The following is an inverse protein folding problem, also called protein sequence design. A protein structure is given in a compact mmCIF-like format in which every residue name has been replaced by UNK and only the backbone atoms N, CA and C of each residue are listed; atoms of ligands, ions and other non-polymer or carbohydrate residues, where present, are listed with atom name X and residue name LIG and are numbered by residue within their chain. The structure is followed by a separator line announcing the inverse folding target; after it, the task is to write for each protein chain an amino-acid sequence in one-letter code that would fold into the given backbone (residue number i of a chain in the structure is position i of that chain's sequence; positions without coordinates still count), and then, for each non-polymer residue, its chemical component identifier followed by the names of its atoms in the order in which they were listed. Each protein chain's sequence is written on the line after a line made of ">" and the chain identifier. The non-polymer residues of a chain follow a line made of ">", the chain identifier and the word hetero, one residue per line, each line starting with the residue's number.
data_IF_218384622404
#
_entry.id   IF_218384622404
#
_cell.length_a   1.000
_cell.length_b   1.000
_cell.length_c   1.000
_cell.angle_alpha   90.00
_cell.angle_beta   90.00
_cell.angle_gamma   90.00
#
_symmetry.space_group_name_H-M   'P 1'
#
loop_
_entity.id
_entity.type
_entity.pdbx_description
1 polymer ?
#
# COMPACT_ATOMS: atom_id res chain seq x y z
N UNK A 1 25.27 -3.95 18.43
CA UNK A 1 24.44 -3.53 19.33
C UNK A 1 24.08 -4.64 20.63
N UNK A 2 24.31 -4.25 21.45
CA UNK A 2 24.59 -5.36 23.13
C UNK A 2 23.31 -6.16 23.27
N UNK A 3 22.06 -5.44 22.73
CA UNK A 3 20.66 -5.55 22.70
C UNK A 3 19.55 -6.06 21.97
N UNK A 4 20.58 -6.22 20.31
CA UNK A 4 19.47 -6.93 19.35
C UNK A 4 18.47 -5.71 18.82
N UNK A 5 18.31 -4.57 19.22
CA UNK A 5 17.37 -3.73 18.79
C UNK A 5 18.24 -2.39 17.76
N UNK A 6 17.54 -2.19 17.01
CA UNK A 6 18.37 -1.24 16.03
C UNK A 6 18.64 0.05 16.85
N UNK A 7 20.18 0.47 16.15
CA UNK A 7 20.42 2.02 16.83
C UNK A 7 20.21 2.78 16.13
N UNK A 8 19.76 3.94 17.20
CA UNK A 8 18.70 4.57 16.29
C UNK A 8 17.43 4.43 15.22
N UNK A 9 16.61 3.72 15.78
CA UNK A 9 15.75 3.45 15.07
C UNK A 9 14.36 4.10 14.25
N UNK A 10 14.33 5.18 15.06
CA UNK A 10 13.86 6.63 14.22
C UNK A 10 14.48 7.17 12.48
N UNK A 11 15.92 6.67 12.67
CA UNK A 11 16.64 6.80 11.42
C UNK A 11 16.54 5.50 10.39
N UNK A 12 16.07 4.57 11.01
CA UNK A 12 15.86 3.66 10.44
C UNK A 12 14.78 3.54 9.58
N UNK A 13 14.61 2.11 7.93
CA UNK A 13 13.19 1.81 7.22
C UNK A 13 12.88 0.78 6.67
N UNK A 14 12.20 0.51 6.31
CA UNK A 14 11.76 -0.65 6.13
C UNK A 14 10.31 0.04 5.11
N UNK A 15 10.34 -1.21 3.53
CA UNK A 15 9.55 -0.82 2.52
C UNK A 15 9.52 -2.15 1.57
N UNK A 16 7.96 -2.00 0.86
CA UNK A 16 8.06 -2.47 0.22
C UNK A 16 7.65 -1.88 -1.16
N UNK A 17 7.85 -2.44 -2.29
CA UNK A 17 7.64 -1.66 -3.80
C UNK A 17 6.89 -3.19 -4.91
N UNK A 18 6.28 -2.48 -5.84
CA UNK A 18 4.76 -3.42 -6.41
C UNK A 18 5.40 -2.45 -8.14
N UNK A 19 5.29 -3.27 -8.94
CA UNK A 19 4.73 -2.90 -10.21
C UNK A 19 3.20 -2.51 -10.45
N UNK A 20 3.41 -1.52 -11.49
CA UNK A 20 1.40 -0.78 -11.56
C UNK A 20 1.22 -1.77 -12.82
N UNK A 21 0.07 -2.29 -12.78
CA UNK A 21 -0.50 -2.46 -14.69
C UNK A 21 -0.95 -1.24 -15.02
N UNK A 22 -1.58 -0.27 -14.37
CA UNK A 22 -1.82 1.04 -15.04
C UNK A 22 -0.74 2.16 -14.97
N UNK A 23 -0.12 2.08 -15.85
CA UNK A 23 1.22 3.12 -15.91
C UNK A 23 0.68 4.49 -16.13
N UNK A 24 -0.22 4.87 -17.00
CA UNK A 24 -0.38 6.50 -17.29
C UNK A 24 -2.26 6.85 -17.22
N UNK A 25 -1.58 7.39 -15.37
CA UNK A 25 -2.53 8.02 -14.31
C UNK A 25 -3.75 8.71 -15.11
N UNK A 26 -2.58 9.87 -15.68
CA UNK A 26 -3.55 10.70 -16.40
C UNK A 26 -4.80 10.61 -17.63
N UNK A 27 -4.39 9.26 -18.38
CA UNK A 27 -5.04 8.52 -19.25
C UNK A 27 -6.58 7.76 -18.77
N UNK A 28 -5.81 7.42 -17.68
CA UNK A 28 -6.63 6.67 -16.67
C UNK A 28 -7.64 7.50 -15.90
N UNK A 29 -7.38 8.63 -15.04
CA UNK A 29 -8.50 9.66 -14.66
C UNK A 29 -8.19 9.09 -13.16
N UNK A 30 -6.29 8.93 -12.60
CA UNK A 30 -6.37 8.37 -11.60
C UNK A 30 -6.34 9.90 -10.90
N UNK A 31 -6.70 9.90 -9.55
CA UNK A 31 -6.40 11.21 -8.92
C UNK A 31 -5.93 11.45 -7.64
N UNK A 32 -6.44 10.02 -6.92
CA UNK A 32 -5.77 9.65 -5.29
C UNK A 32 -5.34 8.33 -5.16
N UNK A 33 -4.73 8.43 -3.66
CA UNK A 33 -4.36 7.30 -3.37
C UNK A 33 -5.29 7.20 -2.05
N UNK A 34 -6.00 6.26 -1.91
CA UNK A 34 -6.65 5.77 -0.68
C UNK A 34 -6.90 4.71 -0.30
N UNK A 35 -6.86 4.49 1.28
CA UNK A 35 -6.43 3.73 1.99
C UNK A 35 -7.38 3.36 2.86
N UNK A 36 -7.72 2.61 3.75
CA UNK A 36 -7.79 2.30 5.43
C UNK A 36 -6.90 1.89 6.17
N UNK A 37 -7.16 2.09 7.18
CA UNK A 37 -5.86 1.85 7.88
C UNK A 37 -5.90 1.68 9.42
N UNK A 38 -6.10 0.46 10.18
CA UNK A 38 -6.16 0.68 11.34
C UNK A 38 -5.24 1.32 11.90
N UNK A 39 -5.72 1.92 13.44
CA UNK A 39 -4.71 2.41 14.56
C UNK A 39 -3.50 1.96 14.57
N UNK A 40 -2.49 2.85 14.72
CA UNK A 40 -0.88 2.07 14.57
C UNK A 40 -0.91 2.06 15.69
N UNK A 41 -1.86 2.58 16.89
CA UNK A 41 -0.81 2.90 18.28
C UNK A 41 -1.62 2.47 19.23
N UNK A 42 -2.74 1.71 18.41
CA UNK A 42 -4.04 0.50 19.16
C UNK A 42 -2.81 -0.38 20.09
N UNK A 43 -3.26 -0.56 21.56
CA UNK A 43 -2.89 -0.95 22.83
C UNK A 43 -1.29 -0.75 22.76
N UNK A 44 -0.89 0.16 22.45
CA UNK A 44 0.44 0.79 22.52
C UNK A 44 0.81 1.18 23.82
N UNK A 45 1.55 0.00 24.70
CA UNK A 45 1.89 -0.05 26.23
C UNK A 45 3.29 0.71 26.32
N UNK A 46 4.26 0.72 25.17
CA UNK A 46 5.35 1.19 24.71
C UNK A 46 5.75 2.46 24.32
N UNK A 47 4.71 3.06 24.39
CA UNK A 47 4.65 4.49 23.84
C UNK A 47 5.37 5.36 22.68
N UNK A 48 5.06 4.50 21.35
CA UNK A 48 5.40 4.81 20.35
C UNK A 48 4.35 5.96 19.68
N UNK A 49 5.09 7.19 19.67
CA UNK A 49 3.93 8.38 19.74
C UNK A 49 4.20 8.85 17.97
N UNK A 50 5.08 8.33 17.28
CA UNK A 50 4.98 8.73 15.93
C UNK A 50 5.46 7.82 14.90
N UNK A 51 5.52 8.52 13.72
CA UNK A 51 6.23 7.36 12.52
C UNK A 51 5.62 8.11 11.08
N UNK A 52 6.25 7.66 9.83
CA UNK A 52 5.64 8.32 9.23
C UNK A 52 5.66 6.63 8.23
N UNK A 53 4.64 6.95 6.98
CA UNK A 53 4.53 6.16 6.09
C UNK A 53 4.87 6.93 4.63
N UNK A 54 5.60 6.51 3.50
CA UNK A 54 5.91 7.05 2.52
C UNK A 54 5.84 6.38 1.31
N UNK A 55 4.55 6.89 0.76
CA UNK A 55 5.02 6.48 -0.73
C UNK A 55 4.94 7.29 -1.87
N UNK A 56 6.06 6.51 -3.01
CA UNK A 56 6.82 6.99 -3.77
C UNK A 56 5.74 6.60 -5.33
N UNK A 57 5.55 7.18 -5.91
CA UNK A 57 4.83 7.21 -7.55
C UNK A 57 5.47 7.66 -8.47
N UNK A 58 5.80 6.32 -9.55
CA UNK A 58 6.99 7.04 -10.75
C UNK A 58 7.74 5.75 -11.10
N UNK A 59 8.92 6.26 -11.77
CA UNK A 59 9.85 5.10 -12.19
C UNK A 59 10.83 5.58 -11.15
N UNK A 60 10.91 3.70 -10.47
CA UNK A 60 11.86 3.65 -9.29
C UNK A 60 12.49 2.29 -9.30
N UNK A 61 13.99 2.69 -9.01
CA UNK A 61 15.01 1.73 -9.38
C UNK A 61 14.65 0.08 -8.60
N UNK A 62 14.92 -1.09 -9.75
CA UNK A 62 14.53 -2.26 -9.11
C UNK A 62 15.75 -2.64 -7.90
N UNK A 63 16.94 -1.94 -8.80
CA UNK A 63 18.12 -2.63 -8.02
C UNK A 63 18.47 -2.30 -6.65
N UNK A 64 17.23 -3.49 -6.19
CA UNK A 64 17.42 -2.81 -4.49
C UNK A 64 18.74 -3.06 -3.70
N UNK A 65 19.65 -4.10 -4.24
CA UNK A 65 20.95 -4.51 -4.08
C UNK A 65 22.16 -3.19 -4.24
N UNK A 66 21.77 -2.44 -4.86
CA UNK A 66 22.77 -1.53 -5.59
C UNK A 66 23.87 -1.89 -6.06
N UNK A 67 23.77 -3.01 -7.07
CA UNK A 67 25.29 -3.44 -7.62
C UNK A 67 25.27 -3.47 -9.04
N UNK A 68 24.05 -2.40 -9.53
CA UNK A 68 23.81 -3.05 -11.43
C UNK A 68 23.58 -3.85 -12.06
N UNK A 69 23.01 -5.48 -11.02
CA UNK A 69 23.42 -6.38 -11.07
C UNK A 69 21.77 -7.03 -11.21
N UNK A 70 21.34 -7.91 -12.05
CA UNK A 70 19.91 -8.05 -11.69
C UNK A 70 19.96 -9.49 -10.68
N UNK A 71 19.64 -9.46 -9.45
CA UNK A 71 19.88 -10.55 -8.72
C UNK A 71 18.59 -11.33 -9.15
N UNK A 72 18.85 -12.58 -8.67
CA UNK A 72 17.42 -13.22 -8.56
C UNK A 72 17.57 -14.55 -7.45
N UNK A 73 16.94 -15.02 -6.54
CA UNK A 73 16.60 -16.36 -6.19
C UNK A 73 17.17 -17.39 -6.63
N UNK A 74 18.33 -17.66 -7.14
CA UNK A 74 18.65 -19.35 -7.40
C UNK A 74 19.83 -19.47 -7.04
N UNK A 75 20.00 -20.12 -6.02
CA UNK A 75 21.19 -20.55 -5.29
C UNK A 75 22.06 -21.28 -6.15
N UNK A 76 23.40 -21.45 -5.67
CA UNK A 76 24.68 -21.45 -5.92
C UNK A 76 24.01 -23.16 -7.25
N UNK A 77 24.63 -23.14 -8.18
CA UNK A 77 24.62 -24.24 -8.90
C UNK A 77 25.30 -25.39 -8.14
N UNK A 78 24.16 -26.56 -8.54
CA UNK A 78 24.05 -28.04 -7.80
C UNK A 78 25.44 -28.75 -8.34
N UNK A 79 26.33 -28.05 -9.17
CA UNK A 79 27.03 -28.90 -9.78
C UNK A 79 28.40 -27.93 -10.15
N UNK A 80 29.94 -28.01 -10.13
CA UNK A 80 30.50 -26.85 -10.37
C UNK A 80 30.55 -26.76 -11.90
N UNK A 81 29.75 -27.91 -12.87
CA UNK A 81 29.66 -27.81 -14.16
C UNK A 81 28.22 -27.11 -14.58
N UNK A 82 27.84 -26.62 -13.50
CA UNK A 82 26.33 -25.80 -14.06
C UNK A 82 26.50 -24.65 -14.10
N UNK A 83 27.56 -23.90 -14.37
CA UNK A 83 28.19 -22.93 -14.89
C UNK A 83 28.69 -21.54 -13.78
N UNK A 84 29.80 -20.67 -14.45
CA UNK A 84 30.43 -19.99 -13.64
C UNK A 84 29.21 -19.17 -12.60
N UNK A 85 29.45 -18.90 -11.51
CA UNK A 85 29.28 -17.50 -10.73
C UNK A 85 29.98 -16.46 -10.31
N UNK A 86 29.13 -15.42 -10.47
CA UNK A 86 29.43 -14.06 -10.02
C UNK A 86 29.21 -13.95 -8.25
N UNK A 87 30.43 -12.91 -8.08
CA UNK A 87 30.56 -12.68 -6.72
C UNK A 87 30.51 -11.32 -6.73
N UNK A 88 29.28 -10.56 -5.94
CA UNK A 88 29.05 -8.95 -5.49
C UNK A 88 29.56 -9.01 -4.56
N UNK A 89 29.14 -7.34 -4.00
CA UNK A 89 29.50 -7.41 -2.44
C UNK A 89 28.53 -8.02 -1.34
N UNK A 90 27.38 -8.18 -1.95
CA UNK A 90 26.80 -8.76 -0.73
C UNK A 90 26.19 -10.31 -1.03
N UNK A 91 26.78 -11.06 -2.42
CA UNK A 91 26.34 -12.32 -2.77
C UNK A 91 27.10 -13.31 -4.23
N UNK A 92 26.46 -14.30 -4.27
CA UNK A 92 26.56 -15.23 -5.21
C UNK A 92 25.36 -14.97 -6.34
N UNK A 93 25.71 -14.79 -7.23
CA UNK A 93 24.78 -15.16 -8.62
C UNK A 93 25.37 -15.81 -9.87
N UNK A 94 24.32 -16.99 -10.35
CA UNK A 94 24.89 -17.55 -11.83
C UNK A 94 25.18 -16.48 -12.50
N UNK A 95 26.45 -16.29 -13.16
CA UNK A 95 26.72 -15.76 -14.52
C UNK A 95 25.77 -15.83 -15.40
N UNK A 96 25.23 -17.02 -15.82
CA UNK A 96 24.52 -17.15 -16.86
C UNK A 96 22.83 -18.06 -16.40
N UNK A 97 21.54 -17.06 -16.34
CA UNK A 97 20.50 -17.19 -15.72
C UNK A 97 19.79 -18.31 -16.69
N UNK A 98 18.86 -18.73 -15.54
CA UNK A 98 18.47 -20.37 -16.04
C UNK A 98 17.56 -20.23 -17.24
N UNK A 99 17.45 -20.74 -18.38
CA UNK A 99 16.95 -20.80 -18.99
C UNK A 99 15.34 -20.88 -18.75
N UNK A 100 15.12 -21.35 -17.83
CA UNK A 100 13.90 -20.96 -17.06
C UNK A 100 13.98 -20.74 -16.17
N UNK A 101 13.16 -19.32 -15.86
CA UNK A 101 12.78 -19.18 -14.34
C UNK A 101 11.88 -19.87 -13.34
N UNK A 102 12.44 -20.80 -13.02
CA UNK A 102 11.89 -21.63 -11.99
C UNK A 102 12.86 -22.55 -11.00
N UNK A 103 12.39 -22.79 -9.98
CA UNK A 103 13.01 -23.68 -8.86
C UNK A 103 13.12 -25.05 -9.56
N UNK A 104 13.98 -25.89 -9.35
CA UNK A 104 14.22 -27.52 -9.40
C UNK A 104 12.44 -27.72 -8.40
N UNK A 105 11.64 -29.12 -9.29
CA UNK A 105 11.10 -30.17 -8.47
C UNK A 105 11.49 -31.26 -7.38
N UNK A 106 13.08 -31.43 -7.78
CA UNK A 106 14.19 -32.28 -6.81
C UNK A 106 14.14 -31.34 -5.76
N UNK A 107 13.67 -32.40 -4.23
CA UNK A 107 14.39 -31.49 -3.09
C UNK A 107 15.42 -30.86 -3.06
N UNK A 108 16.27 -32.05 -2.66
CA UNK A 108 17.40 -31.80 -2.82
C UNK A 108 18.25 -30.42 -3.55
N UNK A 109 17.69 -30.12 -4.67
CA UNK A 109 18.11 -29.03 -5.20
C UNK A 109 17.40 -27.87 -5.12
N UNK A 110 16.01 -27.96 -4.91
CA UNK A 110 15.03 -26.93 -4.20
C UNK A 110 16.05 -26.32 -2.73
N UNK A 111 16.30 -27.29 -2.12
CA UNK A 111 16.87 -26.41 -0.60
C UNK A 111 18.36 -25.96 -0.60
N UNK A 112 19.19 -25.75 -2.20
CA UNK A 112 19.95 -24.94 -2.42
C UNK A 112 19.81 -23.66 -3.68
N UNK A 113 18.39 -23.77 -3.92
CA UNK A 113 18.18 -22.48 -4.74
C UNK A 113 17.22 -21.21 -4.06
N UNK A 114 16.28 -22.18 -3.49
CA UNK A 114 15.10 -21.29 -2.20
C UNK A 114 16.02 -20.83 -1.38
N UNK A 115 16.89 -20.13 -1.20
CA UNK A 115 17.59 -19.49 -0.48
C UNK A 115 17.61 -18.36 0.27
N UNK A 116 16.94 -17.26 -0.32
CA UNK A 116 17.32 -15.81 -0.51
C UNK A 116 17.88 -15.13 -1.85
N UNK A 117 18.10 -13.85 -1.82
CA UNK A 117 18.38 -12.75 -2.81
C UNK A 117 19.78 -12.86 -3.10
N UNK A 118 20.52 -13.67 -1.62
CA UNK A 118 22.52 -13.33 -1.60
C UNK A 118 22.58 -14.59 -2.29
N UNK A 119 21.55 -15.37 -2.52
CA UNK A 119 21.97 -16.72 -3.62
C UNK A 119 22.98 -17.55 -2.43
N UNK A 120 22.81 -17.88 -0.97
CA UNK A 120 23.67 -18.28 0.29
C UNK A 120 22.72 -19.16 1.10
N UNK A 121 23.04 -20.30 1.16
CA UNK A 121 22.58 -21.06 2.48
C UNK A 121 23.30 -20.32 3.87
N UNK A 122 22.29 -20.60 4.54
CA UNK A 122 22.92 -20.07 6.18
C UNK A 122 24.63 -20.70 6.37
N UNK A 123 25.26 -22.07 6.06
CA UNK A 123 26.50 -22.10 6.67
C UNK A 123 27.60 -21.41 5.55
N UNK A 124 27.35 -20.77 4.41
CA UNK A 124 27.70 -19.76 3.37
C UNK A 124 28.31 -18.73 3.53
N UNK A 125 26.44 -18.47 4.19
CA UNK A 125 26.75 -16.97 4.96
C UNK A 125 27.16 -16.68 6.03
N UNK A 126 27.78 -18.12 6.96
CA UNK A 126 28.59 -17.65 8.10
C UNK A 126 29.62 -17.32 7.87
N UNK A 127 30.31 -18.34 6.62
CA UNK A 127 31.73 -17.79 6.18
C UNK A 127 31.33 -16.58 5.53
N UNK A 128 30.77 -16.02 4.60
CA UNK A 128 30.74 -15.10 3.53
C UNK A 128 30.75 -13.79 4.44
N UNK A 129 29.76 -13.91 5.81
CA UNK A 129 29.43 -12.58 6.19
C UNK A 129 30.64 -12.75 7.69
N UNK A 130 31.62 -13.61 7.47
CA UNK A 130 32.47 -13.77 9.32
C UNK A 130 32.87 -12.73 9.69
N UNK A 131 33.23 -11.58 9.19
CA UNK A 131 33.85 -10.50 9.79
C UNK A 131 32.39 -9.45 10.50
N UNK A 132 31.15 -10.20 10.31
CA UNK A 132 29.94 -9.50 10.70
C UNK A 132 29.57 -10.58 11.82
N UNK A 133 29.28 -11.04 11.77
CA UNK A 133 29.41 -12.45 12.73
C UNK A 133 30.23 -12.06 13.69
N UNK A 134 31.63 -12.41 13.90
CA UNK A 134 32.63 -11.99 14.61
C UNK A 134 32.31 -11.00 15.42
N UNK A 135 32.38 -9.65 14.88
CA UNK A 135 31.86 -8.20 15.54
C UNK A 135 30.46 -8.55 16.40
N UNK A 136 29.68 -9.49 16.03
CA UNK A 136 28.24 -9.69 16.81
C UNK A 136 28.73 -10.52 17.90
N UNK A 137 29.46 -11.45 18.07
CA UNK A 137 30.08 -12.23 18.85
C UNK A 137 30.50 -11.21 19.77
N UNK A 138 31.58 -10.49 19.79
CA UNK A 138 32.27 -9.89 20.63
C UNK A 138 31.51 -8.54 21.48
N UNK A 139 30.54 -8.15 20.84
CA UNK A 139 29.69 -7.24 21.46
C UNK A 139 28.31 -7.39 21.55
N UNK A 140 27.55 -8.61 21.10
CA UNK A 140 26.29 -8.53 21.42
C UNK A 140 25.94 -9.66 22.60
N UNK A 141 24.68 -9.27 23.11
CA UNK A 141 23.73 -10.33 23.81
C UNK A 141 23.90 -11.50 23.21
N UNK A 142 24.14 -12.78 24.22
CA UNK A 142 23.82 -13.96 23.94
C UNK A 142 22.89 -14.67 22.78
N UNK A 143 21.28 -13.87 23.10
CA UNK A 143 20.16 -14.05 22.28
C UNK A 143 20.20 -13.71 20.52
N UNK A 144 21.59 -12.48 20.87
CA UNK A 144 21.92 -11.49 19.64
C UNK A 144 22.37 -12.19 18.80
N UNK A 145 23.68 -13.39 19.43
CA UNK A 145 24.73 -13.75 19.10
C UNK A 145 24.01 -15.47 17.97
N UNK A 146 22.98 -15.90 18.90
CA UNK A 146 22.26 -17.08 18.21
C UNK A 146 21.69 -16.74 17.15
N UNK A 147 20.87 -15.28 17.42
CA UNK A 147 20.00 -15.56 16.07
C UNK A 147 21.05 -14.81 14.92
N UNK A 148 22.05 -14.48 14.96
CA UNK A 148 22.74 -13.72 13.64
C UNK A 148 23.71 -15.20 13.40
N UNK A 149 23.98 -16.18 14.30
CA UNK A 149 24.88 -17.58 14.06
C UNK A 149 24.04 -18.41 13.18
N UNK A 150 22.48 -18.52 13.41
CA UNK A 150 21.25 -19.06 12.76
C UNK A 150 21.18 -18.67 11.26
N UNK A 151 20.90 -17.26 11.44
CA UNK A 151 20.66 -16.55 10.33
C UNK A 151 20.91 -15.55 9.77
N UNK A 152 22.44 -15.21 9.26
CA UNK A 152 23.37 -14.00 9.34
C UNK A 152 22.76 -13.15 8.10
N UNK A 153 22.20 -13.27 7.28
CA UNK A 153 21.29 -12.69 6.70
C UNK A 153 19.84 -12.13 6.95
N UNK A 154 19.48 -13.21 7.44
CA UNK A 154 17.91 -12.93 8.19
C UNK A 154 16.81 -12.98 7.22
N UNK A 155 17.19 -14.02 5.85
CA UNK A 155 15.76 -13.94 5.13
C UNK A 155 15.88 -15.93 4.77
N UNK A 156 15.82 -16.27 5.77
CA UNK A 156 14.81 -17.52 6.10
C UNK A 156 13.78 -17.81 5.84
N UNK A 157 13.13 -18.22 4.56
CA UNK A 157 11.22 -17.99 4.91
C UNK A 157 10.86 -18.85 5.78
N UNK A 158 9.96 -18.18 6.38
CA UNK A 158 8.88 -19.47 7.28
C UNK A 158 7.72 -19.69 6.90
N UNK A 159 7.28 -20.78 6.88
CA UNK A 159 5.43 -20.79 6.52
C UNK A 159 4.95 -20.36 7.73
N UNK A 160 4.07 -19.89 7.06
CA UNK A 160 3.03 -19.47 8.31
C UNK A 160 2.11 -20.80 9.39
N UNK A 161 2.39 -21.61 8.51
CA UNK A 161 1.36 -23.03 8.98
C UNK A 161 2.43 -24.02 9.63
N UNK A 162 3.63 -23.91 9.57
CA UNK A 162 4.84 -24.42 10.05
C UNK A 162 4.57 -24.53 11.55
N UNK A 163 3.76 -26.11 12.36
CA UNK A 163 3.57 -26.15 13.43
C UNK A 163 4.94 -26.50 14.29
N UNK A 164 6.21 -26.83 13.44
CA UNK A 164 6.81 -26.70 14.80
C UNK A 164 8.17 -25.17 15.00
N UNK A 165 7.53 -24.71 13.98
CA UNK A 165 7.76 -22.73 14.60
C UNK A 165 6.72 -22.46 15.06
N UNK A 166 5.69 -22.49 14.73
CA UNK A 166 4.49 -21.87 15.21
C UNK A 166 3.49 -22.79 15.72
N UNK A 167 3.74 -23.18 17.03
CA UNK A 167 2.79 -23.94 17.52
C UNK A 167 1.10 -23.51 18.35
N UNK A 168 0.24 -24.12 18.41
CA UNK A 168 -0.80 -24.03 18.52
C UNK A 168 -1.05 -22.71 19.29
N UNK A 169 -2.16 -21.93 18.73
CA UNK A 169 -2.04 -20.73 19.94
C UNK A 169 -1.01 -19.71 19.93
N UNK A 170 -0.28 -19.40 18.79
CA UNK A 170 0.39 -18.43 18.01
C UNK A 170 -0.32 -17.75 17.35
N UNK A 171 -0.35 -16.24 17.35
CA UNK A 171 -0.90 -15.71 16.65
C UNK A 171 -0.72 -15.39 15.28
N UNK A 172 -1.81 -14.74 14.49
CA UNK A 172 -1.81 -14.79 12.78
C UNK A 172 -0.85 -13.73 13.13
N UNK A 173 -0.85 -12.69 13.43
CA UNK A 173 0.48 -11.72 13.67
C UNK A 173 1.76 -12.26 13.19
N UNK A 174 2.47 -13.51 14.68
CA UNK A 174 3.49 -13.74 14.43
C UNK A 174 3.82 -14.52 13.17
N UNK A 175 2.69 -14.97 13.06
CA UNK A 175 2.47 -16.58 11.97
C UNK A 175 2.95 -15.68 10.86
N UNK A 176 2.57 -14.48 10.26
CA UNK A 176 3.03 -13.79 8.91
C UNK A 176 4.52 -12.95 9.17
N UNK A 177 5.26 -12.67 10.54
CA UNK A 177 6.59 -11.71 10.30
C UNK A 177 7.70 -12.31 8.98
N UNK A 178 7.71 -13.57 8.76
CA UNK A 178 8.95 -13.60 7.86
C UNK A 178 8.03 -15.01 6.96
N UNK A 179 6.80 -14.65 6.51
CA UNK A 179 6.17 -15.07 5.43
C UNK A 179 7.07 -14.46 4.40
N UNK A 180 6.97 -12.96 3.90
CA UNK A 180 7.64 -12.03 2.91
C UNK A 180 8.43 -11.27 3.15
N UNK A 181 9.19 -11.18 2.03
CA UNK A 181 10.67 -10.51 2.31
C UNK A 181 11.96 -10.96 1.09
N UNK A 182 12.86 -10.90 1.43
CA UNK A 182 14.02 -11.32 0.86
C UNK A 182 14.68 -12.44 1.01
N UNK A 183 13.36 -13.08 2.11
CA UNK A 183 13.52 -14.51 3.11
C UNK A 183 13.61 -15.79 1.89
N UNK A 184 13.70 -16.00 0.40
CA UNK A 184 12.82 -17.05 0.12
C UNK A 184 11.49 -17.20 0.04
N UNK A 185 11.22 -17.88 -0.80
CA UNK A 185 9.29 -17.25 -0.92
C UNK A 185 8.49 -18.98 -0.62
N UNK A 186 9.49 -20.00 -0.24
CA UNK A 186 8.22 -21.19 -0.45
C UNK A 186 8.74 -22.05 0.56
N UNK A 187 7.32 -22.62 1.60
CA UNK A 187 7.97 -23.77 2.03
C UNK A 187 9.39 -24.84 1.28
N UNK A 188 10.49 -25.35 1.56
CA UNK A 188 10.89 -26.56 0.85
C UNK A 188 10.05 -27.66 1.02
N UNK A 189 9.75 -28.77 -0.04
CA UNK A 189 9.01 -29.82 -0.14
C UNK A 189 9.42 -30.34 0.46
N UNK A 190 8.43 -30.67 1.36
CA UNK A 190 8.91 -32.20 2.52
C UNK A 190 8.62 -33.74 2.05
N UNK A 191 9.04 -34.60 2.03
CA UNK A 191 8.69 -35.77 0.80
C UNK A 191 7.32 -36.41 2.13
N UNK A 192 6.64 -36.82 1.25
CA UNK A 192 5.18 -37.13 1.90
C UNK A 192 3.89 -36.09 2.46
N UNK A 193 4.43 -34.73 2.18
CA UNK A 193 3.70 -33.46 2.58
C UNK A 193 2.17 -33.17 1.72
N UNK A 194 1.14 -33.21 1.75
CA UNK A 194 0.31 -33.08 0.91
C UNK A 194 -0.19 -31.13 0.64
N UNK A 195 0.97 -31.01 0.62
CA UNK A 195 0.93 -29.47 1.14
C UNK A 195 1.83 -28.69 -0.25
N UNK A 196 1.99 -29.23 -1.16
CA UNK A 196 2.30 -29.10 -2.18
C UNK A 196 1.53 -27.58 -2.80
N UNK A 197 0.48 -27.21 -2.64
CA UNK A 197 -0.06 -26.13 -3.09
C UNK A 197 0.47 -24.88 -2.52
N UNK A 198 1.49 -24.74 -1.85
CA UNK A 198 1.58 -23.65 -0.55
C UNK A 198 3.41 -23.19 -0.99
N UNK A 199 3.83 -23.85 -1.75
CA UNK A 199 5.07 -24.00 -2.53
C UNK A 199 4.80 -23.04 -3.81
N UNK A 200 5.36 -21.89 -4.01
CA UNK A 200 5.81 -21.14 -5.24
C UNK A 200 6.94 -21.74 -6.05
N UNK A 201 7.01 -22.19 -7.37
CA UNK A 201 8.63 -22.44 -8.41
C UNK A 201 8.57 -21.60 -8.80
N UNK A 202 8.50 -20.15 -8.55
CA UNK A 202 9.28 -19.11 -9.14
C UNK A 202 9.97 -18.36 -8.51
N UNK A 203 11.34 -18.01 -8.37
CA UNK A 203 12.44 -17.37 -7.45
C UNK A 203 12.07 -15.89 -7.19
N UNK A 204 12.06 -15.29 -6.07
CA UNK A 204 12.35 -13.84 -6.22
C UNK A 204 13.14 -13.47 -6.97
N UNK A 205 12.92 -12.03 -7.33
CA UNK A 205 13.73 -11.60 -8.00
C UNK A 205 14.16 -9.88 -8.19
N UNK A 206 14.99 -9.25 -8.50
CA UNK A 206 15.01 -8.12 -8.29
C UNK A 206 14.07 -7.14 -9.68
N UNK A 207 13.95 -7.82 -10.86
CA UNK A 207 13.02 -7.65 -11.99
C UNK A 207 11.53 -7.61 -11.26
N UNK A 208 11.28 -6.97 -10.64
CA UNK A 208 9.40 -6.45 -10.15
C UNK A 208 8.50 -7.11 -10.65
N UNK A 209 8.72 -6.31 -12.57
CA UNK A 209 7.87 -6.43 -13.87
C UNK A 209 8.19 -7.67 -14.35
N UNK A 210 8.59 -8.45 -14.09
CA UNK A 210 9.12 -9.57 -14.99
C UNK A 210 9.24 -8.99 -16.63
N UNK A 211 10.22 -8.07 -16.70
CA UNK A 211 10.24 -7.86 -17.97
C UNK A 211 11.46 -8.11 -18.55
N UNK A 212 12.32 -8.62 -17.98
CA UNK A 212 13.30 -9.15 -17.72
C UNK A 212 14.81 -7.77 -18.02
N UNK A 213 14.76 -6.96 -17.87
CA UNK A 213 15.27 -5.95 -17.37
C UNK A 213 15.03 -5.71 -16.60
N UNK A 214 16.43 -4.28 -15.92
CA UNK A 214 16.37 -3.65 -14.60
C UNK A 214 16.24 -2.55 -14.49
N UNK A 215 15.15 -2.02 -14.46
CA UNK A 215 15.56 -0.63 -13.94
C UNK A 215 16.54 -0.25 -13.23
N UNK A 216 16.77 1.15 -13.40
CA UNK A 216 17.49 2.03 -12.66
C UNK A 216 17.50 3.14 -12.22
N UNK A 217 16.50 3.96 -12.91
CA UNK A 217 16.45 5.06 -12.59
C UNK A 217 15.11 5.75 -12.11
N UNK A 218 15.53 6.61 -10.93
CA UNK A 218 14.82 7.10 -9.95
C UNK A 218 14.20 8.17 -9.92
N UNK A 219 13.02 8.57 -10.66
CA UNK A 219 12.05 9.54 -10.91
C UNK A 219 10.97 9.27 -10.71
N UNK A 220 10.23 10.01 -9.68
CA UNK A 220 8.93 10.22 -8.40
C UNK A 220 8.47 10.98 -7.90
N UNK A 221 6.98 10.64 -7.89
CA UNK A 221 6.11 11.63 -6.86
C UNK A 221 6.61 10.94 -5.51
N UNK A 222 7.01 11.80 -4.53
CA UNK A 222 6.27 11.45 -3.09
C UNK A 222 5.76 12.26 -2.26
N UNK A 223 4.72 11.21 -1.58
CA UNK A 223 3.72 11.30 -0.45
C UNK A 223 4.20 11.01 1.06
N UNK A 224 4.08 11.90 1.68
CA UNK A 224 4.27 11.69 3.44
C UNK A 224 3.41 11.80 4.19
N UNK A 225 3.15 10.86 4.89
CA UNK A 225 2.03 11.04 5.53
C UNK A 225 2.58 10.62 6.93
N UNK A 226 2.67 11.89 7.94
CA UNK A 226 2.55 12.19 9.16
C UNK A 226 1.43 11.52 10.25
N UNK A 227 2.33 10.21 11.01
CA UNK A 227 1.67 9.63 11.80
C UNK A 227 2.04 10.19 13.38
N UNK A 228 1.02 10.62 14.12
CA UNK A 228 1.38 11.01 15.39
C UNK A 228 0.12 10.42 16.18
N UNK A 229 0.34 10.20 17.42
CA UNK A 229 -0.40 9.53 18.23
C UNK A 229 -1.29 10.70 18.98
N UNK A 230 -2.29 10.80 19.30
CA UNK A 230 -3.77 12.01 20.14
C UNK A 230 -2.80 11.55 21.65
N UNK A 231 -2.59 12.28 22.33
CA UNK A 231 -2.37 12.62 23.33
C UNK A 231 -3.44 12.32 24.17
N UNK A 232 -4.81 12.47 23.69
CA UNK A 232 -6.06 12.28 24.47
C UNK A 232 -6.87 10.97 24.21
N UNK A 233 -6.38 10.43 22.68
CA UNK A 233 -6.70 9.17 22.44
C UNK A 233 -6.76 8.17 23.52
N UNK A 234 -7.60 6.85 23.06
CA UNK A 234 -8.14 5.40 23.72
C UNK A 234 -8.35 4.62 22.96
N UNK A 235 -7.89 3.52 23.09
CA UNK A 235 -8.41 2.40 22.62
C UNK A 235 -9.78 2.00 21.67
N UNK A 236 -10.57 2.64 22.12
CA UNK A 236 -12.14 2.81 21.71
C UNK A 236 -12.10 4.29 20.80
N UNK A 237 -11.86 5.01 21.45
CA UNK A 237 -11.78 6.11 20.00
C UNK A 237 -10.76 6.46 19.03
N UNK A 238 -9.20 5.81 19.16
CA UNK A 238 -8.86 5.55 18.33
C UNK A 238 -7.08 6.37 19.09
N UNK A 239 -6.24 5.95 18.73
CA UNK A 239 -4.93 6.77 19.26
C UNK A 239 -4.85 7.73 18.00
N UNK A 240 -4.49 7.43 16.96
CA UNK A 240 -4.24 8.21 16.33
C UNK A 240 -4.73 9.74 16.38
N UNK A 241 -4.38 10.93 15.58
CA UNK A 241 -4.36 12.37 16.23
C UNK A 241 -5.36 12.38 14.72
N UNK A 242 -6.59 12.50 14.86
CA UNK A 242 -7.72 12.52 14.30
C UNK A 242 -7.94 13.81 13.07
N UNK A 243 -6.74 15.13 13.80
CA UNK A 243 -6.70 16.48 12.81
C UNK A 243 -5.94 15.92 11.72
N UNK A 244 -5.34 15.08 11.55
CA UNK A 244 -4.97 15.03 9.85
C UNK A 244 -5.59 15.20 9.19
N UNK A 245 -4.98 16.04 7.78
CA UNK A 245 -5.84 16.32 6.99
C UNK A 245 -5.87 15.50 5.74
N UNK A 246 -5.18 14.62 6.13
CA UNK A 246 -5.37 13.74 4.84
C UNK A 246 -6.42 12.14 5.69
N UNK A 247 -6.89 12.69 6.49
CA UNK A 247 -7.86 11.91 7.04
C UNK A 247 -9.32 12.07 6.36
N UNK A 248 -9.64 11.71 5.83
CA UNK A 248 -11.57 11.92 5.48
C UNK A 248 -12.38 11.36 6.40
N UNK A 249 -12.16 10.01 6.70
CA UNK A 249 -13.45 9.01 7.07
C UNK A 249 -13.13 8.45 8.52
N UNK A 250 -12.92 8.16 10.08
CA UNK A 250 -12.86 7.24 10.98
C UNK A 250 -14.30 6.43 11.54
N UNK A 251 -13.85 5.04 11.50
CA UNK A 251 -14.79 4.41 11.83
C UNK A 251 -14.40 3.24 13.04
N UNK A 252 -15.27 3.28 14.30
CA UNK A 252 -14.86 2.67 15.48
C UNK A 252 -15.66 1.51 15.39
N UNK A 253 -14.69 0.65 15.79
CA UNK A 253 -15.10 -0.62 15.78
C UNK A 253 -14.97 -1.38 17.05
N UNK A 254 -15.29 -2.79 17.33
CA UNK A 254 -14.90 -3.17 18.94
C UNK A 254 -13.20 -3.29 18.88
N UNK A 255 -12.42 -3.98 17.76
CA UNK A 255 -11.01 -3.94 17.58
C UNK A 255 -10.47 -2.89 17.47
N UNK A 256 -10.64 -1.41 17.50
CA UNK A 256 -10.39 -0.32 17.41
C UNK A 256 -10.84 0.43 16.26
N UNK A 257 -10.08 2.03 16.09
CA UNK A 257 -10.49 2.70 14.91
C UNK A 257 -9.88 2.34 13.52
N UNK A 258 -10.49 2.44 12.87
CA UNK A 258 -10.33 2.56 11.20
C UNK A 258 -10.34 4.05 10.58
N UNK A 259 -9.06 4.52 10.13
CA UNK A 259 -8.98 5.79 9.59
C UNK A 259 -8.81 5.32 8.36
N UNK A 260 -9.58 6.31 7.40
CA UNK A 260 -9.50 6.52 5.67
C UNK A 260 -8.80 7.68 5.58
N UNK A 261 -7.76 7.46 4.75
CA UNK A 261 -7.02 8.35 4.24
C UNK A 261 -6.88 8.25 2.83
N UNK A 262 -6.72 9.73 2.15
CA UNK A 262 -6.86 10.21 0.79
C UNK A 262 -6.28 10.94 0.46
N UNK A 263 -5.46 10.90 -0.52
CA UNK A 263 -3.81 11.79 -1.09
C UNK A 263 -4.33 12.32 -2.32
N UNK A 264 -4.28 13.53 -2.37
CA UNK A 264 -4.53 13.74 -4.01
C UNK A 264 -2.88 13.59 -4.84
N UNK A 265 -2.97 13.19 -5.79
CA UNK A 265 -1.81 12.97 -6.42
C UNK A 265 -1.11 14.56 -6.56
N UNK A 266 -1.76 14.63 -7.55
CA UNK A 266 -1.19 16.65 -7.25
C UNK A 266 -0.93 17.74 -5.93
N UNK A 267 -0.95 16.79 -4.79
CA UNK A 267 -0.18 17.13 -3.25
C UNK A 267 0.85 16.49 -2.61
N UNK A 268 1.71 16.31 -4.13
CA UNK A 268 3.39 15.67 -3.72
C UNK A 268 3.66 16.72 -2.81
N UNK A 269 4.69 15.93 -1.68
CA UNK A 269 5.41 16.79 -0.90
C UNK A 269 6.59 17.00 -1.64
N UNK A 270 7.39 16.25 -2.95
CA UNK A 270 8.46 16.31 -3.46
C UNK A 270 8.36 15.34 -4.85
N UNK A 271 9.16 16.03 -5.61
CA UNK A 271 9.64 15.49 -7.18
C UNK A 271 10.92 15.23 -7.03
N UNK A 272 11.40 13.97 -7.75
CA UNK A 272 12.87 13.47 -7.87
C UNK A 272 12.90 13.00 -9.20
N UNK A 273 13.85 13.16 -9.70
CA UNK A 273 14.58 12.42 -10.78
C UNK A 273 13.92 13.39 -12.45
N UNK A 274 13.51 14.34 -11.80
CA UNK A 274 12.44 15.11 -12.97
C UNK A 274 11.33 14.92 -14.17
N UNK A 275 10.93 14.15 -12.85
CA UNK A 275 9.06 13.87 -13.24
C UNK A 275 8.56 15.04 -13.43
N UNK A 276 7.58 15.17 -14.51
CA UNK A 276 6.76 16.26 -14.85
C UNK A 276 5.47 15.88 -15.04
N UNK A 277 5.04 14.71 -15.07
CA UNK A 277 3.54 14.64 -15.58
C UNK A 277 3.23 12.91 -15.19
N UNK A 278 2.47 12.44 -14.88
CA UNK A 278 1.74 11.17 -14.63
C UNK A 278 1.59 10.04 -15.89
N UNK A 279 2.00 10.03 -16.84
CA UNK A 279 2.18 9.54 -17.76
C UNK A 279 2.75 8.01 -17.77
N UNK A 280 3.87 7.96 -17.07
CA UNK A 280 5.07 6.95 -16.45
C UNK A 280 4.60 6.20 -15.53
N UNK A 281 4.00 5.92 -14.54
CA UNK A 281 4.22 5.62 -13.42
C UNK A 281 3.92 3.96 -13.35
N UNK A 282 4.91 3.34 -13.30
CA UNK A 282 5.56 2.00 -13.26
C UNK A 282 5.59 1.57 -12.30
N UNK A 283 6.09 1.92 -11.29
CA UNK A 283 6.03 1.35 -9.87
C UNK A 283 5.57 2.33 -9.03
N UNK A 284 4.64 1.40 -7.42
CA UNK A 284 4.12 1.83 -6.22
C UNK A 284 5.41 1.30 -5.20
N UNK A 285 6.18 2.62 -4.57
CA UNK A 285 6.75 1.89 -3.39
C UNK A 285 6.33 2.73 -2.54
N UNK A 286 6.38 1.22 -0.98
CA UNK A 286 5.87 2.41 0.08
C UNK A 286 6.83 1.73 1.38
N UNK A 287 7.31 2.65 2.12
CA UNK A 287 8.49 2.58 3.37
C UNK A 287 7.79 3.13 4.59
N UNK A 288 7.84 2.64 6.20
CA UNK A 288 8.03 3.42 6.93
C UNK A 288 9.01 3.90 7.77
N UNK A 289 9.40 4.95 8.08
CA UNK A 289 10.31 5.38 8.94
C UNK A 289 10.10 6.15 10.09
N UNK A 290 10.81 6.72 10.86
CA UNK A 290 11.05 7.76 12.02
C UNK A 290 9.74 6.83 13.19
N UNK A 291 9.81 5.91 13.22
CA UNK A 291 9.25 5.26 14.44
C UNK A 291 10.55 4.74 15.41
N UNK A 292 10.05 4.95 16.66
CA UNK A 292 11.16 4.81 17.57
C UNK A 292 10.85 3.32 18.09
N UNK A 293 9.58 2.60 17.93
CA UNK A 293 9.49 1.13 18.86
C UNK A 293 8.61 0.43 17.57
N UNK A 294 8.25 -0.78 18.00
CA UNK A 294 8.04 -1.95 16.89
C UNK A 294 6.33 -1.70 16.82
N UNK A 295 6.36 -1.14 15.48
CA UNK A 295 4.68 -0.80 14.95
C UNK A 295 4.30 -1.38 14.23
N UNK A 296 3.20 -1.70 13.71
CA UNK A 296 2.76 -3.42 12.88
C UNK A 296 1.33 -1.70 12.12
N UNK A 297 1.45 -1.89 11.03
CA UNK A 297 0.52 -1.10 10.49
C UNK A 297 -0.35 -1.83 9.41
N UNK A 298 -1.74 -2.13 9.51
CA UNK A 298 -2.36 -2.91 9.13
C UNK A 298 -3.37 -2.13 7.89
N UNK A 299 -3.55 -2.54 6.61
CA UNK A 299 -4.30 -1.47 5.71
C UNK A 299 -5.51 -3.20 4.93
N UNK A 300 -6.78 -2.40 5.13
CA UNK A 300 -8.06 -2.89 5.04
C UNK A 300 -7.92 -3.05 3.24
N UNK A 301 -8.22 -1.63 2.94
CA UNK A 301 -7.97 -1.18 1.26
C UNK A 301 -6.38 -0.26 0.91
N UNK A 302 -6.26 -0.79 -0.23
CA UNK A 302 -4.93 0.62 -0.86
C UNK A 302 -5.31 0.44 -2.39
N UNK A 303 -5.93 1.37 -2.16
CA UNK A 303 -6.80 2.03 -3.73
C UNK A 303 -6.06 3.38 -4.46
N UNK A 304 -5.87 2.63 -6.08
CA UNK A 304 -5.50 4.09 -6.67
C UNK A 304 -6.55 4.21 -7.55
N UNK A 305 -7.47 5.67 -6.96
CA UNK A 305 -9.04 6.01 -7.38
C UNK A 305 -8.84 6.78 -8.26
N UNK A 306 -9.70 6.54 -9.31
CA UNK A 306 -10.15 6.95 -10.57
C UNK A 306 -11.28 7.58 -10.09
N UNK A 307 -11.67 9.39 -10.74
CA UNK A 307 -12.76 9.92 -10.92
C UNK A 307 -12.96 9.99 -12.32
N UNK A 308 -14.31 9.73 -12.04
CA UNK A 308 -15.08 9.59 -13.57
C UNK A 308 -15.41 11.53 -13.89
N UNK A 309 -15.22 11.90 -13.18
CA UNK A 309 -15.56 13.37 -13.24
C UNK A 309 -14.44 14.16 -12.99
N UNK A 310 -14.42 15.15 -13.06
CA UNK A 310 -13.28 16.00 -13.35
C UNK A 310 -13.72 17.39 -13.15
N UNK A 311 -12.60 17.76 -12.18
CA UNK A 311 -13.04 19.26 -12.05
C UNK A 311 -12.45 20.39 -12.93
N UNK A 312 -12.97 21.42 -13.54
CA UNK A 312 -12.87 22.38 -13.98
C UNK A 312 -11.91 23.41 -13.21
N UNK A 313 -10.70 23.37 -13.90
CA UNK A 313 -9.73 24.13 -13.17
C UNK A 313 -9.78 25.48 -13.43
N UNK A 314 -10.09 26.19 -14.47
CA UNK A 314 -9.77 27.46 -14.56
C UNK A 314 -11.29 28.58 -13.81
N UNK A 315 -11.07 29.20 -13.93
CA UNK A 315 -11.53 30.60 -12.83
C UNK A 315 -12.77 31.26 -13.60
N UNK A 316 -13.98 30.84 -13.15
CA UNK A 316 -15.65 30.93 -13.93
C UNK A 316 -16.05 32.01 -13.25
N UNK A 317 -15.37 32.59 -13.31
CA UNK A 317 -15.88 34.25 -12.89
C UNK A 317 -16.24 35.16 -11.44
N UNK A 318 -15.12 34.13 -10.37
CA UNK A 318 -14.63 34.87 -9.06
C UNK A 318 -13.66 35.55 -9.72
N UNK A 319 -13.47 37.02 -8.80
CA UNK A 319 -12.15 37.93 -9.02
C UNK A 319 -11.33 36.97 -7.82
N UNK A 320 -10.72 37.79 -7.26
CA UNK A 320 -9.63 36.70 -6.33
C UNK A 320 -9.57 36.46 -5.08
N UNK A 321 -11.60 36.87 -4.84
CA UNK A 321 -11.99 36.63 -3.60
C UNK A 321 -12.47 34.82 -3.91
N UNK A 322 -12.85 34.55 -5.08
CA UNK A 322 -13.56 33.00 -4.86
C UNK A 322 -12.36 32.17 -5.31
N UNK A 323 -10.76 32.46 -4.80
CA UNK A 323 -9.56 31.78 -5.41
C UNK A 323 -9.39 30.90 -3.78
N UNK A 324 -10.11 31.20 -2.97
CA UNK A 324 -9.81 30.38 -1.64
C UNK A 324 -10.73 29.63 -1.52
N UNK A 325 -11.91 29.28 -1.99
CA UNK A 325 -13.17 28.06 -1.87
C UNK A 325 -12.22 26.83 -2.03
N UNK A 326 -12.34 26.02 -1.25
CA UNK A 326 -11.89 24.42 -1.27
C UNK A 326 -13.33 23.72 -1.85
N UNK A 327 -12.78 23.04 -2.65
CA UNK A 327 -13.58 22.09 -3.72
C UNK A 327 -13.17 20.99 -4.06
N UNK A 328 -14.23 19.54 -3.59
CA UNK A 328 -13.77 18.43 -3.77
C UNK A 328 -14.86 17.54 -4.19
N UNK A 329 -14.44 16.60 -5.16
CA UNK A 329 -15.50 15.84 -5.85
C UNK A 329 -15.28 14.86 -5.17
N UNK A 330 -16.44 13.93 -4.22
CA UNK A 330 -16.21 12.62 -3.73
C UNK A 330 -17.52 11.58 -4.14
N UNK A 331 -17.40 10.71 -3.42
CA UNK A 331 -18.32 9.67 -3.81
C UNK A 331 -19.00 9.09 -2.62
N UNK A 332 -20.36 9.14 -2.42
CA UNK A 332 -21.10 8.51 -1.34
C UNK A 332 -21.69 7.11 -2.06
N UNK A 333 -21.93 6.28 -1.18
CA UNK A 333 -22.17 4.96 -1.53
C UNK A 333 -23.19 4.32 -0.18
N UNK A 334 -23.78 3.05 -0.43
CA UNK A 334 -24.62 2.99 0.27
C UNK A 334 -24.17 2.01 1.58
N UNK A 335 -22.85 1.10 0.80
CA UNK A 335 -22.31 0.44 1.73
C UNK A 335 -21.28 0.89 2.76
N UNK A 336 -20.83 1.93 2.51
CA UNK A 336 -20.12 3.00 3.44
C UNK A 336 -20.52 3.98 4.51
N UNK A 337 -21.90 4.37 3.78
CA UNK A 337 -22.40 5.67 4.31
C UNK A 337 -23.80 5.46 4.14
N UNK A 338 -24.13 4.51 4.81
CA UNK A 338 -25.58 4.35 5.29
C UNK A 338 -26.09 4.57 6.64
N UNK A 339 -24.78 4.71 7.76
CA UNK A 339 -24.59 5.42 8.55
C UNK A 339 -24.11 6.70 8.80
N UNK A 340 -23.85 7.12 7.79
CA UNK A 340 -23.41 8.33 8.34
C UNK A 340 -24.18 9.31 8.79
N UNK A 341 -24.15 10.53 9.97
CA UNK A 341 -24.40 11.37 10.38
C UNK A 341 -23.81 13.34 9.81
N UNK A 342 -25.13 13.97 9.46
CA UNK A 342 -26.25 13.97 10.10
C UNK A 342 -27.28 13.18 9.06
N UNK A 343 -26.26 13.35 7.81
CA UNK A 343 -27.61 12.47 6.83
C UNK A 343 -27.31 11.34 6.58
N UNK A 344 -28.03 9.93 6.63
CA UNK A 344 -27.05 8.68 6.27
C UNK A 344 -27.51 8.32 4.35
N UNK A 345 -26.93 7.81 3.85
CA UNK A 345 -27.07 7.78 2.23
C UNK A 345 -28.11 6.42 2.40
N UNK A 346 -29.38 7.25 1.58
CA UNK A 346 -30.36 6.25 1.41
C UNK A 346 -30.20 6.13 -0.21
N UNK A 347 -30.63 5.40 -0.73
CA UNK A 347 -30.57 4.88 -2.41
C UNK A 347 -32.29 5.50 -2.82
N UNK A 348 -32.21 6.51 -3.76
CA UNK A 348 -33.12 7.32 -4.36
C UNK A 348 -34.58 6.10 -4.84
N UNK A 349 -35.35 6.82 -4.54
CA UNK A 349 -36.44 6.09 -4.81
C UNK A 349 -36.81 5.56 -6.28
N UNK A 350 -37.19 4.43 -6.71
CA UNK A 350 -36.65 4.48 -7.86
C UNK A 350 -35.88 3.98 -8.83
N UNK A 351 -34.85 3.89 -8.06
CA UNK A 351 -33.41 3.27 -8.06
C UNK A 351 -33.15 1.55 -7.87
N UNK A 352 -32.54 1.02 -8.42
CA UNK A 352 -32.52 -0.63 -8.06
C UNK A 352 -31.55 -0.79 -8.19
N UNK A 353 -30.70 -1.95 -6.95
CA UNK A 353 -29.33 -2.12 -7.28
C UNK A 353 -28.90 -3.05 -8.64
N UNK A 354 -28.27 -3.26 -9.46
CA UNK A 354 -28.11 -4.24 -10.29
C UNK A 354 -27.39 -5.46 -9.20
N UNK A 355 -28.01 -6.66 -9.71
CA UNK A 355 -27.08 -8.04 -8.86
C UNK A 355 -26.23 -8.04 -10.32
N UNK A 356 -25.19 -8.64 -9.44
CA UNK A 356 -24.15 -9.13 -10.42
C UNK A 356 -24.47 -10.66 -9.80
N UNK A 357 -23.95 -11.70 -11.27
CA UNK A 357 -24.51 -12.72 -11.26
C UNK A 357 -23.14 -13.75 -10.64
N UNK A 358 -23.06 -14.21 -9.72
CA UNK A 358 -22.00 -15.19 -9.17
C UNK A 358 -22.99 -16.51 -9.65
N UNK A 359 -21.57 -17.20 -9.69
CA UNK A 359 -21.93 -18.47 -9.63
C UNK A 359 -21.80 -19.33 -8.01
N UNK A 360 -22.07 -18.40 -7.36
CA UNK A 360 -22.09 -19.13 -5.58
C UNK A 360 -23.74 -18.25 -5.45
N UNK A 361 -23.68 -19.34 -4.66
CA UNK A 361 -25.51 -19.17 -3.90
C UNK A 361 -25.73 -17.89 -3.32
N UNK A 362 -25.09 -17.00 -3.45
CA UNK A 362 -25.49 -15.22 -2.53
C UNK A 362 -25.81 -14.17 -3.91
N UNK A 363 -27.14 -13.89 -3.49
CA UNK A 363 -27.09 -12.72 -4.06
C UNK A 363 -25.65 -11.35 -4.00
N UNK A 364 -25.01 -11.52 -4.57
CA UNK A 364 -24.34 -9.96 -4.57
C UNK A 364 -24.81 -8.76 -5.47
N UNK A 365 -25.47 -7.62 -5.04
CA UNK A 365 -25.60 -6.74 -5.48
C UNK A 365 -24.60 -5.48 -5.52
N UNK A 366 -24.36 -4.70 -7.02
CA UNK A 366 -23.85 -3.84 -7.08
C UNK A 366 -24.03 -2.94 -5.89
N UNK A 367 -22.84 -2.34 -5.96
CA UNK A 367 -22.59 -1.17 -4.88
C UNK A 367 -23.35 0.37 -5.56
N UNK A 368 -24.33 0.80 -4.81
CA UNK A 368 -24.97 1.93 -5.40
C UNK A 368 -24.10 3.10 -5.02
N UNK A 369 -23.95 3.88 -5.99
CA UNK A 369 -23.28 5.31 -5.36
C UNK A 369 -24.15 6.59 -6.33
N UNK A 370 -23.38 7.71 -5.35
CA UNK A 370 -23.81 9.35 -5.86
C UNK A 370 -22.71 10.05 -5.70
N UNK A 371 -22.83 10.73 -6.88
CA UNK A 371 -21.59 11.95 -7.15
C UNK A 371 -21.62 12.94 -5.45
N UNK A 372 -20.91 13.33 -4.61
CA UNK A 372 -20.46 14.27 -4.06
C UNK A 372 -19.80 15.60 -4.61
N UNK A 373 -20.37 16.34 -4.34
CA UNK A 373 -19.77 17.83 -4.20
C UNK A 373 -19.10 18.96 -3.07
N UNK A 374 -18.49 18.65 -2.40
CA UNK A 374 -18.45 19.66 -1.15
C UNK A 374 -17.36 21.10 -1.59
N UNK A 375 -17.96 21.19 -1.33
CA UNK A 375 -17.17 23.11 -1.27
C UNK A 375 -17.40 23.96 0.14
N UNK A 376 -16.36 24.12 0.55
CA UNK A 376 -16.11 25.08 1.81
C UNK A 376 -15.86 26.71 1.07
N UNK A 377 -16.60 27.48 1.77
CA UNK A 377 -16.47 29.18 2.02
C UNK A 377 -16.58 29.86 0.31
N UNK A 378 -17.15 29.15 -0.44
CA UNK A 378 -18.27 29.45 -1.53
C UNK A 378 -18.71 31.01 -1.62
N UNK A 379 -17.94 31.85 -2.19
CA UNK A 379 -18.57 33.04 -1.93
C UNK A 379 -19.76 33.43 -3.00
N UNK A 380 -20.77 34.34 -2.64
CA UNK A 380 -21.86 34.71 -3.54
C UNK A 380 -21.64 34.88 -4.73
N UNK A 381 -22.24 34.34 -6.01
CA UNK A 381 -22.21 34.66 -7.31
C UNK A 381 -20.41 33.68 -7.67
N UNK A 382 -19.90 33.30 -6.98
CA UNK A 382 -19.15 32.15 -7.45
C UNK A 382 -19.59 30.91 -7.98
N UNK A 383 -18.91 30.55 -8.99
CA UNK A 383 -19.50 29.13 -9.17
C UNK A 383 -18.04 27.92 -9.29
N UNK A 384 -18.58 26.55 -8.82
CA UNK A 384 -17.68 25.16 -8.99
C UNK A 384 -18.54 24.31 -10.29
N UNK A 385 -17.33 23.76 -11.10
CA UNK A 385 -17.78 22.53 -12.33
C UNK A 385 -17.21 21.58 -11.91
N UNK A 386 -17.91 20.35 -12.34
CA UNK A 386 -17.25 19.19 -12.59
C UNK A 386 -18.06 18.82 -13.85
N UNK A 387 -17.36 18.01 -15.16
CA UNK A 387 -17.86 17.46 -16.06
C UNK A 387 -17.26 15.66 -15.82
N UNK A 388 -18.12 15.15 -17.10
CA UNK A 388 -17.92 13.71 -17.08
C UNK A 388 -17.98 13.96 -18.72
N UNK A 389 -17.26 13.53 -19.69
CA UNK A 389 -17.36 12.49 -21.07
C UNK A 389 -18.15 11.46 -21.19
N UNK A 390 -19.14 11.90 -21.84
CA UNK A 390 -20.16 10.69 -21.93
C UNK A 390 -20.31 10.22 -23.27
N UNK A 391 -20.09 8.85 -23.68
CA UNK A 391 -19.93 8.06 -24.44
C UNK A 391 -22.01 7.20 -24.85
N UNK A 392 -22.38 8.72 -25.13
CA UNK A 392 -23.54 8.10 -25.09
C UNK A 392 -24.40 9.09 -26.25
N UNK A 393 -25.65 8.29 -27.34
CA UNK A 393 -25.90 9.11 -28.32
C UNK A 393 -27.10 9.79 -27.83
N UNK A 394 -26.84 10.73 -27.23
CA UNK A 394 -28.38 11.49 -26.44
C UNK A 394 -29.32 12.05 -27.70
N UNK A 395 -29.57 11.40 -28.30
CA UNK A 395 -30.69 11.77 -29.51
C UNK A 395 -31.57 10.27 -28.92
N UNK A 396 -31.02 9.47 -28.57
CA UNK A 396 -32.22 8.26 -28.21
C UNK A 396 -33.11 8.69 -27.08
N UNK A 397 -32.99 9.49 -26.11
CA UNK A 397 -33.56 9.70 -25.14
C UNK A 397 -34.18 11.38 -24.64
N UNK A 398 -35.60 11.31 -24.31
CA UNK A 398 -36.52 12.22 -24.11
C UNK A 398 -36.26 13.03 -22.61
N UNK A 399 -35.65 12.26 -21.69
CA UNK A 399 -35.57 12.47 -20.17
C UNK A 399 -34.34 12.89 -20.26
N UNK A 400 -34.23 13.21 -19.41
CA UNK A 400 -32.69 13.65 -18.30
C UNK A 400 -33.54 13.92 -16.84
N UNK A 401 -33.34 12.84 -15.72
CA UNK A 401 -33.80 12.78 -14.27
C UNK A 401 -32.80 12.52 -13.71
N UNK A 402 -32.80 13.30 -12.83
CA UNK A 402 -31.95 13.52 -11.68
C UNK A 402 -31.88 13.32 -9.87
N UNK A 403 -31.44 13.07 -9.40
CA UNK A 403 -31.66 12.92 -7.98
C UNK A 403 -31.22 13.97 -7.33
N UNK A 404 -31.20 15.20 -6.58
CA UNK A 404 -30.35 15.81 -5.97
C UNK A 404 -30.78 16.21 -4.04
N UNK A 405 -29.61 15.73 -3.53
CA UNK A 405 -29.82 16.36 -2.00
C UNK A 405 -28.36 17.43 -1.75
N UNK A 406 -29.07 18.45 -1.07
CA UNK A 406 -28.04 19.31 -0.43
C UNK A 406 -28.20 19.47 1.25
N UNK A 407 -27.31 19.37 1.23
CA UNK A 407 -26.94 19.48 3.10
C UNK A 407 -25.93 20.65 3.03
N UNK A 408 -25.39 21.27 4.28
CA UNK A 408 -24.57 21.92 5.70
C UNK A 408 -23.75 20.57 5.94
N UNK A 409 -22.35 21.23 5.89
CA UNK A 409 -21.22 19.89 6.59
C UNK A 409 -21.21 20.46 8.13
N UNK A 410 -21.65 21.36 8.40
CA UNK A 410 -21.31 21.40 9.82
C UNK A 410 -22.10 20.63 10.87
N UNK A 411 -21.45 19.99 11.22
CA UNK A 411 -22.15 19.08 12.26
C UNK A 411 -22.45 19.38 14.02
N UNK A 412 -22.71 20.87 13.63
CA UNK A 412 -23.39 21.07 15.14
C UNK A 412 -24.55 21.48 15.02
N UNK A 413 -25.48 21.15 14.64
CA UNK A 413 -26.78 22.03 13.95
C UNK A 413 -27.77 20.47 13.60
N UNK A 414 -28.49 20.37 14.59
CA UNK A 414 -29.63 19.60 14.32
C UNK A 414 -30.14 19.88 12.89
N UNK A 415 -30.25 20.64 12.59
CA UNK A 415 -31.63 20.76 11.10
C UNK A 415 -31.16 22.27 10.55
N UNK A 416 -30.14 21.84 9.67
CA UNK A 416 -29.60 22.18 8.47
C UNK A 416 -30.44 22.36 7.41
N UNK A 417 -31.55 23.51 7.01
CA UNK A 417 -31.99 23.73 6.14
C UNK A 417 -31.43 24.55 5.24
N UNK A 418 -30.14 24.49 3.91
CA UNK A 418 -30.07 25.27 2.93
C UNK A 418 -31.10 26.54 2.81
N UNK A 419 -30.71 27.67 2.69
CA UNK A 419 -32.03 28.57 2.40
C UNK A 419 -32.56 28.33 0.74
N UNK A 420 -33.66 28.28 0.53
CA UNK A 420 -34.35 28.85 -0.56
C UNK A 420 -33.69 29.59 -1.71
N UNK A 421 -32.87 29.15 -2.57
CA UNK A 421 -31.99 29.81 -3.26
C UNK A 421 -30.61 30.00 -3.25
N UNK A 422 -30.32 29.66 -1.98
CA UNK A 422 -28.66 30.04 -1.68
C UNK A 422 -27.88 29.10 -2.51
N UNK A 423 -27.85 27.84 -3.17
CA UNK A 423 -27.42 26.99 -4.07
C UNK A 423 -27.83 27.16 -5.12
N UNK A 424 -27.52 27.10 -6.82
CA UNK A 424 -28.43 26.45 -7.63
C UNK A 424 -27.09 25.28 -8.24
N UNK A 425 -28.22 24.43 -8.93
CA UNK A 425 -27.34 23.77 -9.73
C UNK A 425 -27.94 23.78 -11.05
N UNK A 426 -26.65 24.02 -11.74
CA UNK A 426 -26.48 23.95 -13.04
C UNK A 426 -26.83 22.60 -14.04
N UNK A 427 -27.52 21.58 -14.92
CA UNK A 427 -26.40 20.83 -16.06
C UNK A 427 -26.38 21.13 -17.14
N UNK A 428 -25.66 21.14 -18.03
CA UNK A 428 -24.58 21.74 -19.13
C UNK A 428 -24.74 20.37 -20.13
N UNK A 429 -25.21 19.87 -21.34
CA UNK A 429 -24.57 19.41 -21.96
C UNK A 429 -24.57 19.63 -23.51
#
# INVERSE_FOLDING_TARGET
>A
PATCQLRVPESRWGGIMRSLNQVNFEQANIEYIEFWMLDPFLNDTMGGEQGKIIFQLGNISEDILRDSRKMFEHGLPLSPNDGPTDTTNWAKVPRIPATVNAFSNNPDSRAKQDVGLDGLTDDEERNWFSDYVEIIQNTASPECISKVQMDPANDNFVYFLDESVYPDGTSVYDRYLKFNGTQGNSPPPKEGDNNVNASTNIPDSEDINNDNTMSENESYYEYVIDLRKDPNGNDEDGNLNPNNPLITDIVNTPDGAWYRFRISLDEYNRSVGGISDFRSIRFMRLFLTQFTERTTIRFATLDLVRNQWRQVTRDLACGDAGSQAEFFIDAVNIEEHSNRTPFRYDIPLGIQREQITSSTYQDVYQNEQSLSLKFDELVDGCERQVFKTLDLDLRVFKNIEMFVHAEERNSNITALQIPDGAVKLFLRL
#
